data_IF_406711582779
#
_entry.id   IF_406711582779
#
_cell.length_a   1.000
_cell.length_b   1.000
_cell.length_c   1.000
_cell.angle_alpha   90.00
_cell.angle_beta   90.00
_cell.angle_gamma   90.00
#
_symmetry.space_group_name_H-M   'P 1'
#
loop_
_entity.id
_entity.type
_entity.pdbx_description
1 polymer ?
#
# COMPACT_ATOMS: atom_id res chain seq x y z
N UNK A 1 -0.87 -6.43 -22.87
CA UNK A 1 -1.17 -4.93 -22.27
C UNK A 1 -1.35 -5.18 -20.95
N UNK A 2 -1.74 -4.89 -19.77
CA UNK A 2 -2.13 -4.94 -18.25
C UNK A 2 -2.94 -4.62 -18.25
N UNK A 3 -4.41 -5.51 -17.65
CA UNK A 3 -5.36 -4.45 -17.07
C UNK A 3 -5.00 -4.09 -16.06
N UNK A 4 -5.57 -2.99 -15.48
CA UNK A 4 -6.07 -1.91 -14.60
C UNK A 4 -7.18 -1.63 -14.31
N UNK A 5 -7.25 -2.54 -12.61
CA UNK A 5 -8.67 -2.16 -11.91
C UNK A 5 -8.61 -1.91 -10.53
N UNK A 6 -9.80 -1.91 -10.13
CA UNK A 6 -9.77 -1.71 -8.92
C UNK A 6 -9.44 -3.20 -7.91
N UNK A 7 -8.76 -2.90 -6.93
CA UNK A 7 -8.80 -4.54 -6.25
C UNK A 7 -9.78 -4.82 -5.30
N UNK A 8 -10.29 -6.09 -5.09
CA UNK A 8 -11.14 -6.35 -4.84
C UNK A 8 -10.82 -6.39 -2.87
N UNK A 9 -11.34 -6.42 -1.67
CA UNK A 9 -11.39 -6.41 -0.40
C UNK A 9 -10.52 -6.72 -0.01
N UNK A 10 -10.21 -8.31 -0.46
CA UNK A 10 -9.50 -9.39 0.03
C UNK A 10 -7.94 -9.07 -0.70
N UNK A 11 -7.90 -8.54 -1.47
CA UNK A 11 -6.38 -8.38 -2.43
C UNK A 11 -5.74 -7.36 -1.52
N UNK A 12 -6.22 -6.02 -0.82
CA UNK A 12 -5.69 -5.09 -0.06
C UNK A 12 -4.61 -5.14 0.69
N UNK A 13 -4.28 -6.41 1.30
CA UNK A 13 -3.17 -6.81 1.88
C UNK A 13 -1.92 -6.85 1.39
N UNK A 14 -2.84 -7.98 -0.11
CA UNK A 14 -1.00 -8.45 -1.04
C UNK A 14 -1.18 -6.94 -1.64
N UNK A 15 -1.91 -6.11 -2.05
CA UNK A 15 -1.20 -4.47 -2.80
C UNK A 15 -0.12 -3.61 -1.77
N UNK A 16 -0.83 -3.70 -0.65
CA UNK A 16 -0.16 -2.97 0.72
C UNK A 16 1.26 -3.57 0.98
N UNK A 17 1.23 -4.91 0.71
CA UNK A 17 2.82 -5.27 0.90
C UNK A 17 3.18 -5.47 -0.28
N UNK A 18 2.83 -5.38 -1.72
CA UNK A 18 3.77 -5.13 -3.02
C UNK A 18 4.02 -3.35 -2.75
N UNK A 19 3.52 -2.82 -2.41
CA UNK A 19 3.63 -1.09 -2.67
C UNK A 19 5.07 -0.72 -1.34
N UNK A 20 4.77 -1.62 -0.24
CA UNK A 20 5.99 -1.70 0.88
C UNK A 20 7.21 -1.88 0.10
N UNK A 21 7.53 -3.09 -0.49
CA UNK A 21 8.03 -3.59 -1.17
C UNK A 21 8.87 -2.84 -2.20
N UNK A 22 7.99 -1.97 -2.78
CA UNK A 22 8.25 -1.24 -4.36
C UNK A 22 8.83 0.47 -3.11
N UNK A 23 8.31 0.70 -2.30
CA UNK A 23 8.55 1.95 -1.36
C UNK A 23 10.15 1.30 -1.10
N UNK A 24 10.36 0.30 -0.32
CA UNK A 24 11.80 -0.08 0.14
C UNK A 24 12.40 0.17 -0.81
N UNK A 25 12.32 -0.64 -2.17
CA UNK A 25 13.71 -0.90 -2.84
C UNK A 25 14.16 0.53 -3.18
N UNK A 26 12.88 1.61 -3.55
CA UNK A 26 13.32 2.85 -4.92
C UNK A 26 13.32 3.99 -3.81
N UNK A 27 12.25 4.56 -3.32
CA UNK A 27 11.86 5.32 -2.08
C UNK A 27 12.74 5.22 -1.11
N UNK A 28 13.17 4.51 -0.06
CA UNK A 28 13.57 4.24 1.14
C UNK A 28 14.91 4.61 1.17
N UNK A 29 15.99 5.06 0.35
CA UNK A 29 16.83 5.11 0.25
C UNK A 29 17.42 6.50 0.16
N UNK A 30 16.27 7.63 0.10
CA UNK A 30 16.62 8.64 -0.35
C UNK A 30 15.24 9.33 1.26
N UNK A 31 14.83 8.44 1.55
CA UNK A 31 14.15 8.87 3.25
C UNK A 31 14.94 8.75 4.29
N UNK A 32 14.97 9.21 5.31
CA UNK A 32 15.43 9.05 6.90
C UNK A 32 14.85 7.71 7.19
N UNK A 33 15.23 7.31 8.50
CA UNK A 33 14.36 5.88 9.04
C UNK A 33 13.34 6.17 9.85
N UNK A 34 13.02 7.48 10.09
CA UNK A 34 11.61 7.59 10.93
C UNK A 34 10.75 7.78 9.83
N UNK A 35 10.73 7.94 8.38
CA UNK A 35 9.70 8.66 7.27
C UNK A 35 10.02 7.23 6.98
N UNK A 36 10.43 6.07 6.47
CA UNK A 36 10.45 5.08 6.51
C UNK A 36 9.82 3.75 7.48
N UNK A 37 9.58 4.04 8.74
CA UNK A 37 8.84 3.57 9.75
C UNK A 37 6.93 4.53 9.62
N UNK A 38 7.12 5.62 9.67
CA UNK A 38 6.23 6.68 9.41
C UNK A 38 5.41 5.81 8.55
N UNK A 39 5.86 5.68 6.87
CA UNK A 39 5.26 4.54 5.96
C UNK A 39 4.29 2.95 6.43
N UNK A 40 5.37 2.36 7.25
CA UNK A 40 4.85 1.64 7.83
C UNK A 40 3.80 1.77 8.56
N UNK A 41 4.18 2.32 9.37
CA UNK A 41 3.00 2.32 11.09
C UNK A 41 1.75 2.97 10.26
N UNK A 42 1.88 4.16 9.66
CA UNK A 42 0.38 4.89 9.23
C UNK A 42 -0.33 3.78 7.85
N UNK A 43 0.35 3.55 7.01
CA UNK A 43 -0.22 2.81 5.88
C UNK A 43 -0.15 1.14 5.65
N UNK A 44 0.72 0.66 5.63
CA UNK A 44 0.81 -0.60 5.97
C UNK A 44 0.23 -1.75 7.49
N UNK A 45 0.68 -0.88 8.34
CA UNK A 45 0.09 -1.81 9.74
C UNK A 45 -1.02 -0.78 10.16
N UNK A 46 -1.54 0.11 9.49
CA UNK A 46 -2.80 0.71 10.10
C UNK A 46 -3.94 0.36 9.69
N UNK A 47 -4.34 -0.66 10.66
CA UNK A 47 -5.91 -1.12 10.96
C UNK A 47 -7.22 -0.14 10.18
N UNK A 48 -7.08 0.37 10.59
CA UNK A 48 -8.22 1.91 10.40
C UNK A 48 -7.84 1.71 8.91
N UNK A 49 -7.15 2.35 8.13
CA UNK A 49 -6.57 2.82 7.01
C UNK A 49 -6.55 1.84 6.15
N UNK A 50 -6.40 0.09 6.53
CA UNK A 50 -6.48 -0.93 5.96
C UNK A 50 -7.81 -1.31 5.66
N UNK A 51 -9.08 -0.80 6.60
CA UNK A 51 -10.63 -0.83 6.48
C UNK A 51 -11.27 -0.05 5.57
N UNK A 52 -10.20 1.42 5.74
CA UNK A 52 -11.10 2.35 5.07
C UNK A 52 -10.75 1.60 3.50
N UNK A 53 -9.78 0.81 2.86
CA UNK A 53 -9.19 0.47 1.85
C UNK A 53 -9.96 -0.51 1.11
N UNK A 54 -10.37 -1.94 2.44
CA UNK A 54 -11.18 -2.73 2.02
C UNK A 54 -12.84 -2.36 1.71
N UNK A 55 -13.16 -0.90 2.71
CA UNK A 55 -14.65 -0.52 2.26
C UNK A 55 -14.59 0.15 1.10
N UNK A 56 -13.44 0.22 0.46
CA UNK A 56 -13.33 1.37 -1.20
C UNK A 56 -13.91 2.80 -0.32
N UNK A 57 -13.61 3.28 0.64
CA UNK A 57 -13.30 4.87 1.28
C UNK A 57 -11.81 5.58 0.47
N UNK A 58 -10.88 4.74 0.69
CA UNK A 58 -9.46 4.91 -0.07
C UNK A 58 -9.26 3.63 -1.15
N UNK A 59 -9.73 3.90 -2.39
CA UNK A 59 -9.89 2.82 -3.55
C UNK A 59 -8.00 3.06 -4.18
N UNK A 60 -7.68 1.37 -3.84
CA UNK A 60 -6.53 1.13 -4.94
C UNK A 60 -6.71 0.63 -5.73
N UNK A 61 -5.77 0.79 -6.93
CA UNK A 61 -5.82 0.42 -8.32
C UNK A 61 -4.59 -0.58 -8.46
N UNK A 62 -4.60 -1.85 -9.42
CA UNK A 62 -3.36 -2.31 -9.77
C UNK A 62 -3.73 -2.54 -11.11
N UNK A 63 -2.40 -2.96 -11.29
CA UNK A 63 -2.24 -3.87 -12.92
C UNK A 63 -2.20 -5.30 -12.76
N UNK A 64 -2.61 -5.84 -13.70
CA UNK A 64 -2.22 -7.61 -13.57
C UNK A 64 -2.21 -8.14 -15.37
#
# INVERSE_FOLDING_TARGET
>A
MYEIRKIHSNEVTEALALALEVFLQFEAPDYKPEGIDTFKRDIVENDEFISKCQQGICPIYAAF
#
